data_IF_645928680503
#
_entry.id   IF_645928680503
#
_cell.length_a   1.000
_cell.length_b   1.000
_cell.length_c   1.000
_cell.angle_alpha   90.00
_cell.angle_beta   90.00
_cell.angle_gamma   90.00
#
_symmetry.space_group_name_H-M   'P 1'
#
loop_
_entity.id
_entity.type
_entity.pdbx_description
1 polymer ?
#
# COMPACT_ATOMS: atom_id res chain seq x y z
N UNK A 1 1.00 13.24 0.33
CA UNK A 1 0.74 12.19 -0.77
C UNK A 1 -0.33 11.61 -1.07
N UNK A 2 -0.91 10.61 -0.12
CA UNK A 2 -2.09 9.66 -0.19
C UNK A 2 -3.31 10.48 -0.72
N UNK A 3 -3.47 11.34 0.66
CA UNK A 3 -4.47 12.26 0.94
C UNK A 3 -4.74 13.13 -0.96
N UNK A 4 -3.59 13.89 -0.97
CA UNK A 4 -3.25 14.82 -2.23
C UNK A 4 -3.48 13.92 -3.48
N UNK A 5 -3.26 12.50 -3.67
CA UNK A 5 -3.69 11.58 -4.73
C UNK A 5 -5.19 11.30 -5.19
N UNK A 6 -5.96 11.28 -3.71
CA UNK A 6 -7.11 11.47 -3.23
C UNK A 6 -8.32 12.49 -3.85
N UNK A 7 -7.38 13.60 -3.27
CA UNK A 7 -8.43 14.69 -4.02
C UNK A 7 -8.60 14.77 -6.12
N UNK A 8 -7.56 13.75 -6.20
CA UNK A 8 -7.64 13.48 -8.03
C UNK A 8 -8.35 12.79 -8.31
N UNK A 9 -7.86 12.35 -9.95
CA UNK A 9 -8.44 10.91 -10.13
C UNK A 9 -8.29 9.52 -9.62
N UNK A 10 -8.87 8.80 -9.63
CA UNK A 10 -8.77 7.23 -8.98
C UNK A 10 -7.43 6.57 -9.49
N UNK A 11 -7.14 6.81 -10.80
CA UNK A 11 -6.59 6.11 -11.49
C UNK A 11 -4.78 6.51 -10.87
N UNK A 12 -4.78 7.77 -10.37
CA UNK A 12 -3.36 8.50 -9.78
C UNK A 12 -3.10 7.99 -8.10
N UNK A 13 -4.03 7.46 -7.89
CA UNK A 13 -3.98 6.38 -6.59
C UNK A 13 -3.85 5.38 -6.59
N UNK A 14 -4.31 4.34 -7.56
CA UNK A 14 -4.31 3.10 -8.17
C UNK A 14 -2.71 3.19 -9.12
N UNK A 15 -1.95 4.31 -9.70
CA UNK A 15 -0.69 4.76 -10.06
C UNK A 15 0.34 4.27 -9.04
N UNK A 16 0.37 4.92 -8.16
CA UNK A 16 0.81 5.35 -7.00
C UNK A 16 1.36 4.10 -5.92
N UNK A 17 -0.25 3.12 -5.82
CA UNK A 17 -0.21 2.12 -4.73
C UNK A 17 0.52 1.33 -5.87
N UNK A 18 0.37 0.97 -6.96
CA UNK A 18 0.75 0.12 -8.18
C UNK A 18 2.57 0.38 -7.71
N UNK A 19 2.80 1.49 -8.31
CA UNK A 19 4.62 2.00 -8.19
C UNK A 19 5.01 1.51 -6.71
N UNK A 20 4.48 1.31 -5.60
CA UNK A 20 4.30 0.99 -4.19
C UNK A 20 4.63 -0.50 -4.53
N UNK A 21 3.63 -0.89 -4.52
CA UNK A 21 4.00 -2.67 -4.83
C UNK A 21 5.57 -3.09 -6.46
N UNK A 22 5.67 -2.28 -7.01
CA UNK A 22 6.59 -2.52 -8.21
C UNK A 22 7.44 -2.24 -7.10
N UNK A 23 8.15 -1.32 -6.76
CA UNK A 23 8.67 -1.34 -5.62
C UNK A 23 9.54 -2.61 -5.01
N UNK A 24 8.16 -3.35 -4.21
CA UNK A 24 8.14 -4.35 -3.48
C UNK A 24 8.54 -5.67 -4.42
N UNK A 25 8.59 -6.13 -5.39
CA UNK A 25 8.90 -6.69 -6.56
C UNK A 25 10.12 -6.47 -7.23
N UNK A 26 10.88 -5.84 -7.35
CA UNK A 26 11.76 -5.01 -7.67
C UNK A 26 13.09 -5.52 -7.12
N UNK A 27 12.57 -5.11 -5.57
CA UNK A 27 13.24 -5.47 -4.49
C UNK A 27 13.43 -6.89 -4.38
N UNK A 28 12.78 -7.68 -4.98
CA UNK A 28 13.10 -8.61 -4.62
C UNK A 28 13.66 -9.52 -5.62
N UNK A 29 13.43 -9.04 -7.03
CA UNK A 29 14.31 -9.61 -7.97
C UNK A 29 16.10 -8.80 -7.87
N UNK A 30 16.09 -7.95 -6.95
CA UNK A 30 17.17 -7.11 -6.58
C UNK A 30 17.98 -8.26 -5.99
N UNK A 31 17.31 -9.18 -4.62
CA UNK A 31 17.57 -9.86 -3.69
C UNK A 31 18.08 -11.32 -3.86
N UNK A 32 17.36 -11.24 -5.01
CA UNK A 32 17.57 -12.44 -6.14
C UNK A 32 18.47 -12.34 -6.92
N UNK A 33 19.02 -11.30 -7.53
CA UNK A 33 20.11 -11.25 -8.14
C UNK A 33 21.62 -10.80 -7.06
N UNK A 34 21.34 -10.35 -6.21
CA UNK A 34 22.13 -10.13 -4.98
C UNK A 34 22.86 -11.32 -4.72
N UNK A 35 21.87 -12.05 -4.77
CA UNK A 35 22.44 -13.70 -3.78
C UNK A 35 22.79 -14.35 -4.74
N UNK A 36 22.31 -14.31 -6.27
CA UNK A 36 22.85 -14.94 -7.06
C UNK A 36 24.36 -15.11 -7.48
N UNK A 37 24.36 -13.35 -7.71
CA UNK A 37 26.00 -13.05 -7.35
C UNK A 37 26.84 -13.27 -6.71
N UNK A 38 26.47 -13.11 -5.10
CA UNK A 38 27.43 -13.42 -4.03
C UNK A 38 27.61 -14.11 -3.08
N UNK A 39 26.55 -15.71 -3.68
CA UNK A 39 26.22 -16.67 -2.70
C UNK A 39 27.65 -17.25 -2.16
N UNK A 40 28.50 -17.40 -3.83
CA UNK A 40 30.32 -18.27 -3.84
C UNK A 40 31.45 -17.25 -3.29
N UNK A 41 31.01 -15.84 -2.74
CA UNK A 41 32.14 -14.80 -2.72
C UNK A 41 32.62 -14.88 -1.15
N UNK A 42 33.41 -14.56 -0.87
CA UNK A 42 34.53 -14.31 0.50
C UNK A 42 33.39 -12.87 0.96
N UNK A 43 32.93 -13.17 2.07
CA UNK A 43 32.04 -11.45 2.53
C UNK A 43 30.67 -11.01 1.49
N UNK A 44 30.36 -12.67 0.75
CA UNK A 44 29.08 -12.10 -0.09
C UNK A 44 27.93 -11.33 0.59
N UNK A 45 27.48 -12.22 1.64
CA UNK A 45 26.08 -11.07 2.51
C UNK A 45 26.42 -9.74 2.35
N UNK A 46 27.16 -9.33 3.07
CA UNK A 46 27.54 -7.64 3.10
C UNK A 46 27.42 -7.54 1.80
N UNK A 47 29.10 -7.66 0.64
CA UNK A 47 28.76 -7.40 -0.82
C UNK A 47 27.33 -7.08 -1.47
N UNK A 48 26.41 -8.29 -1.07
CA UNK A 48 25.23 -8.23 -1.75
C UNK A 48 24.60 -7.01 -0.47
N UNK A 49 24.41 -6.60 0.36
CA UNK A 49 23.77 -5.62 1.59
C UNK A 49 24.50 -4.09 0.75
N UNK A 50 25.72 -4.18 0.97
CA UNK A 50 26.28 -2.90 0.07
C UNK A 50 26.18 -2.62 -0.78
N UNK A 51 25.32 -3.54 -2.19
CA UNK A 51 25.13 -3.40 -3.18
C UNK A 51 23.77 -2.75 -3.39
N UNK A 52 23.00 -4.17 -2.99
CA UNK A 52 21.76 -3.51 -2.22
C UNK A 52 21.06 -2.09 -2.16
N UNK A 53 21.58 -1.85 -1.07
CA UNK A 53 21.65 -0.55 0.19
C UNK A 53 22.13 0.72 -1.63
N UNK A 54 23.10 0.80 -2.01
CA UNK A 54 23.05 1.57 -2.95
C UNK A 54 22.60 1.55 -4.17
N UNK A 55 22.12 0.97 -4.73
CA UNK A 55 20.97 1.26 -5.90
C UNK A 55 19.88 1.91 -5.15
N UNK A 56 19.44 1.33 -3.93
CA UNK A 56 18.18 1.92 -2.87
C UNK A 56 18.12 3.14 -2.78
N UNK A 57 19.24 3.57 -2.10
CA UNK A 57 19.68 5.01 -2.35
C UNK A 57 20.13 5.55 -3.59
N UNK A 58 20.18 5.60 -4.33
CA UNK A 58 20.59 6.03 -5.93
C UNK A 58 18.60 6.43 -6.56
N UNK A 59 17.99 5.29 -6.12
CA UNK A 59 16.51 5.48 -6.39
C UNK A 59 15.84 6.35 -5.79
N UNK A 60 15.94 6.02 -4.51
CA UNK A 60 15.20 7.21 -3.02
C UNK A 60 15.37 8.46 -3.40
N UNK A 61 16.42 8.62 -3.96
CA UNK A 61 17.32 10.35 -3.99
C UNK A 61 16.44 10.84 -5.01
N UNK A 62 16.84 10.23 -6.02
CA UNK A 62 16.30 10.11 -7.60
C UNK A 62 14.44 10.74 -7.67
N UNK A 63 14.07 9.40 -6.60
CA UNK A 63 12.64 9.41 -6.17
C UNK A 63 12.16 10.98 -5.93
N UNK A 64 13.06 11.08 -4.86
CA UNK A 64 12.87 12.62 -3.96
C UNK A 64 13.28 14.18 -4.96
N UNK A 65 14.05 14.12 -6.15
CA UNK A 65 14.39 14.93 -7.31
C UNK A 65 13.52 15.22 -7.63
N UNK A 66 12.46 13.60 -8.40
CA UNK A 66 11.55 14.15 -9.24
C UNK A 66 10.24 14.23 -8.63
N UNK A 67 9.63 13.98 -7.04
CA UNK A 67 8.83 14.65 -6.81
C UNK A 67 9.17 16.22 -6.47
N UNK A 68 10.69 16.69 -5.75
CA UNK A 68 10.49 17.67 -5.54
C UNK A 68 10.48 18.89 -6.95
N UNK A 69 11.23 18.51 -7.91
CA UNK A 69 11.46 19.08 -8.98
C UNK A 69 10.36 19.47 -9.98
N UNK A 70 9.36 17.70 -10.44
CA UNK A 70 9.09 17.69 -11.30
C UNK A 70 7.57 18.12 -11.29
N UNK A 71 7.32 17.06 -10.23
CA UNK A 71 5.59 16.79 -9.90
C UNK A 71 5.42 18.01 -9.23
N UNK A 72 5.52 18.96 -8.88
CA UNK A 72 4.82 20.30 -9.23
C UNK A 72 4.55 20.84 -10.37
N UNK A 73 5.23 20.84 -11.02
CA UNK A 73 5.42 21.23 -12.72
C UNK A 73 4.22 20.87 -13.62
N UNK A 74 3.64 19.42 -13.15
CA UNK A 74 3.20 18.66 -14.33
C UNK A 74 1.59 19.79 -14.00
N UNK A 75 1.50 20.20 -15.08
CA UNK A 75 -0.01 20.53 -15.42
C UNK A 75 -1.38 19.79 -15.12
N UNK A 76 -1.30 18.58 -14.88
CA UNK A 76 -2.67 18.22 -14.18
C UNK A 76 -2.65 18.50 -12.90
N UNK A 77 -1.08 18.11 -12.14
CA UNK A 77 -1.12 18.53 -10.59
C UNK A 77 -1.25 20.00 -9.94
N UNK A 78 -1.11 20.82 -11.11
CA UNK A 78 -1.52 22.68 -11.24
C UNK A 78 -2.70 22.26 -11.15
N UNK A 79 -3.49 22.07 -12.02
CA UNK A 79 -4.94 22.08 -12.48
C UNK A 79 -5.83 21.76 -10.92
N UNK A 80 -5.37 20.08 -10.42
CA UNK A 80 -6.19 19.33 -9.60
C UNK A 80 -6.17 20.13 -8.05
N UNK A 81 -4.46 20.86 -8.07
CA UNK A 81 -4.13 22.11 -6.89
C UNK A 81 -5.17 23.20 -7.16
N UNK A 82 -5.52 23.65 -8.41
CA UNK A 82 -6.25 24.58 -8.41
C UNK A 82 -7.57 24.73 -8.16
N UNK A 83 -8.22 23.68 -8.26
CA UNK A 83 -9.68 23.47 -7.71
C UNK A 83 -9.91 22.79 -6.44
N UNK A 84 -9.22 22.48 -5.89
CA UNK A 84 -8.70 22.11 -4.39
C UNK A 84 -8.93 23.34 -3.73
N UNK A 85 -7.84 24.65 -4.29
CA UNK A 85 -7.90 25.56 -3.62
C UNK A 85 -8.88 26.52 -3.86
N UNK A 86 -10.08 26.79 -4.83
CA UNK A 86 -10.97 27.12 -4.81
C UNK A 86 -11.90 26.13 -4.01
N UNK A 87 -11.52 24.77 -3.57
CA UNK A 87 -12.75 24.18 -2.81
C UNK A 87 -12.39 24.82 -1.30
N UNK A 88 -11.64 25.26 -1.20
CA UNK A 88 -10.95 25.75 0.42
C UNK A 88 -9.90 25.14 1.01
N UNK A 89 -9.07 24.39 0.06
CA UNK A 89 -7.99 23.53 0.89
C UNK A 89 -6.90 24.59 1.39
N UNK A 90 -6.69 24.89 2.21
CA UNK A 90 -5.63 25.51 2.44
C UNK A 90 -4.13 24.91 2.65
N UNK A 91 -4.11 23.56 1.90
CA UNK A 91 -2.50 22.90 2.40
C UNK A 91 -1.87 23.10 1.07
N UNK A 92 -2.86 23.02 0.32
CA UNK A 92 -2.98 23.23 -1.83
C UNK A 92 -2.14 24.44 -1.95
N UNK A 93 -2.40 25.64 -1.26
CA UNK A 93 -2.59 27.18 -1.57
C UNK A 93 -0.47 27.12 -1.47
N UNK A 94 -0.19 26.77 -0.51
CA UNK A 94 1.46 26.31 -0.47
C UNK A 94 1.92 25.69 -1.10
N UNK A 95 1.54 24.68 -1.60
CA UNK A 95 1.85 23.52 -2.78
C UNK A 95 1.98 24.07 -4.30
N UNK A 96 0.61 25.08 -4.19
CA UNK A 96 0.34 26.06 -5.55
C UNK A 96 1.90 26.92 -5.73
N UNK A 97 1.85 27.83 -4.55
CA UNK A 97 3.49 28.78 -4.61
C UNK A 97 4.42 28.03 -4.70
N UNK A 98 4.97 26.63 -4.12
CA UNK A 98 6.29 25.71 -4.87
C UNK A 98 6.03 25.52 -6.51
N UNK A 99 4.56 25.64 -6.67
CA UNK A 99 4.40 25.23 -8.41
C UNK A 99 4.50 26.52 -9.10
N UNK A 100 4.60 27.29 -9.06
CA UNK A 100 5.04 28.45 -9.83
C UNK A 100 3.94 29.40 -10.16
N UNK A 101 2.70 29.19 -9.16
CA UNK A 101 1.25 30.10 -9.10
C UNK A 101 1.56 30.65 -8.26
N UNK A 102 0.98 31.87 -8.46
CA UNK A 102 0.43 32.79 -7.33
C UNK A 102 -1.00 33.11 -7.42
N UNK A 103 -2.04 32.29 -6.51
CA UNK A 103 -3.28 32.44 -6.37
C UNK A 103 -3.57 34.18 -7.23
N UNK A 104 -4.41 33.89 -8.10
CA UNK A 104 -5.00 35.19 -8.42
C UNK A 104 -6.49 35.07 -7.26
N UNK A 105 -7.19 35.90 -6.80
CA UNK A 105 -8.16 35.84 -6.10
C UNK A 105 -9.48 35.84 -7.54
N UNK A 106 -9.42 34.70 -6.71
CA UNK A 106 -10.92 34.75 -8.42
C UNK A 106 -12.27 35.49 -7.94
N UNK A 107 -12.45 36.32 -8.39
CA UNK A 107 -13.58 37.23 -7.53
C UNK A 107 -15.38 36.33 -7.85
N UNK A 108 -15.09 35.45 -8.32
CA UNK A 108 -16.82 35.01 -8.29
C UNK A 108 -16.56 33.24 -6.78
N UNK A 109 -15.54 33.31 -5.99
CA UNK A 109 -15.59 32.66 -4.68
C UNK A 109 -16.44 33.07 -3.38
N UNK A 110 -17.05 34.30 -4.01
CA UNK A 110 -18.06 34.98 -2.92
C UNK A 110 -19.30 34.64 -3.43
N UNK A 111 -19.82 33.49 -4.14
CA UNK A 111 -21.24 33.35 -4.16
C UNK A 111 -21.98 31.71 -4.23
N UNK A 112 -20.43 30.89 -4.42
CA UNK A 112 -21.23 29.58 -4.22
C UNK A 112 -21.30 29.35 -2.53
N UNK A 113 -22.60 29.44 -1.73
CA UNK A 113 -23.00 29.59 -0.31
C UNK A 113 -21.84 28.25 0.44
N UNK A 114 -21.59 28.77 1.75
CA UNK A 114 -20.93 28.15 2.63
C UNK A 114 -21.59 26.26 2.90
N UNK A 115 -20.96 25.73 1.96
CA UNK A 115 -21.52 24.46 1.58
C UNK A 115 -20.80 23.83 2.86
N UNK A 116 -21.23 23.45 3.88
CA UNK A 116 -21.14 23.06 5.23
C UNK A 116 -20.02 21.88 4.59
N UNK A 117 -18.54 21.82 5.50
CA UNK A 117 -18.08 21.06 5.41
C UNK A 117 -17.57 19.82 6.28
N UNK A 118 -17.70 18.42 5.77
CA UNK A 118 -17.61 17.63 6.96
C UNK A 118 -16.18 17.52 7.72
N UNK A 119 -16.34 17.49 9.41
CA UNK A 119 -15.49 17.63 10.01
C UNK A 119 -14.74 16.12 10.19
N UNK A 120 -13.26 15.56 10.06
CA UNK A 120 -12.80 14.67 10.24
C UNK A 120 -13.70 13.51 11.00
N UNK A 121 -13.83 14.13 11.94
CA UNK A 121 -14.86 12.57 12.80
C UNK A 121 -16.10 12.13 12.23
N UNK A 122 -16.67 13.25 11.50
CA UNK A 122 -17.82 13.02 11.21
C UNK A 122 -17.33 11.98 9.74
N UNK A 123 -16.53 12.52 8.83
CA UNK A 123 -15.83 11.71 7.55
C UNK A 123 -15.44 10.18 8.24
N UNK A 124 -14.86 10.11 9.18
CA UNK A 124 -14.64 8.74 9.76
C UNK A 124 -15.92 8.16 10.53
N UNK A 125 -16.48 8.79 11.11
CA UNK A 125 -17.86 7.86 11.55
C UNK A 125 -18.53 7.43 10.01
N UNK A 126 -18.60 8.31 8.87
CA UNK A 126 -19.37 7.66 7.58
C UNK A 126 -18.69 6.73 6.98
N UNK A 127 -17.21 6.70 7.17
CA UNK A 127 -16.13 5.69 6.10
C UNK A 127 -15.64 4.96 7.38
N UNK A 128 -16.17 4.19 8.49
CA UNK A 128 -15.46 3.57 9.69
C UNK A 128 -15.46 1.61 9.02
N UNK A 129 -16.14 1.61 7.60
CA UNK A 129 -16.16 0.12 7.45
C UNK A 129 -15.10 0.42 6.33
N UNK A 130 -14.68 1.56 5.62
CA UNK A 130 -13.54 1.11 5.16
C UNK A 130 -12.38 1.71 5.61
N UNK A 131 -11.99 2.66 6.67
CA UNK A 131 -11.16 2.46 7.63
C UNK A 131 -11.10 1.14 8.51
N UNK A 132 -11.71 0.33 8.51
CA UNK A 132 -11.46 -1.33 9.55
C UNK A 132 -11.35 -2.06 8.25
N UNK A 133 -11.65 -1.98 7.10
CA UNK A 133 -11.37 -2.53 5.77
C UNK A 133 -9.80 -2.56 5.95
N UNK A 134 -9.20 -1.33 5.86
CA UNK A 134 -7.76 -1.27 5.67
C UNK A 134 -6.86 -1.97 6.41
N UNK A 135 -7.47 -1.26 8.09
CA UNK A 135 -7.24 -1.94 9.48
C UNK A 135 -6.81 -3.57 9.25
N UNK A 136 -8.21 -3.69 8.96
CA UNK A 136 -8.01 -5.75 9.21
C UNK A 136 -7.21 -6.29 7.98
N UNK A 137 -7.42 -5.93 6.78
CA UNK A 137 -6.29 -5.93 5.35
C UNK A 137 -5.15 -5.98 6.23
N UNK A 138 -4.55 -4.89 6.77
CA UNK A 138 -2.80 -4.66 7.07
C UNK A 138 -2.32 -5.42 8.65
N UNK A 139 -3.32 -5.92 9.28
CA UNK A 139 -3.22 -6.59 10.54
C UNK A 139 -2.99 -7.91 10.03
N UNK A 140 -3.79 -8.14 9.17
CA UNK A 140 -3.75 -9.59 8.65
C UNK A 140 -2.72 -10.12 7.95
N UNK A 141 -2.26 -9.24 7.04
CA UNK A 141 -0.88 -9.60 6.05
C UNK A 141 0.17 -9.31 6.77
N UNK A 142 0.29 -8.28 8.07
CA UNK A 142 1.59 -8.18 8.45
C UNK A 142 1.90 -9.01 9.70
N UNK A 143 0.72 -9.91 9.81
CA UNK A 143 0.75 -10.93 10.78
C UNK A 143 1.40 -12.20 10.39
N UNK A 144 1.34 -12.10 9.21
CA UNK A 144 2.05 -13.19 8.21
C UNK A 144 3.20 -13.07 7.48
N UNK A 145 2.83 -12.47 6.97
CA UNK A 145 4.22 -11.61 6.23
C UNK A 145 4.91 -10.29 6.36
N UNK A 146 6.49 -10.29 6.46
CA UNK A 146 7.56 -11.63 6.44
C UNK A 146 8.01 -12.63 7.51
N UNK A 147 7.36 -12.03 8.57
CA UNK A 147 8.09 -13.08 9.56
C UNK A 147 7.55 -14.48 10.07
N UNK A 148 6.19 -14.81 9.66
CA UNK A 148 6.17 -16.22 9.99
C UNK A 148 6.38 -17.16 8.80
N UNK A 149 6.48 -16.07 7.50
CA UNK A 149 7.05 -16.76 6.81
C UNK A 149 8.39 -17.36 6.49
N UNK A 150 9.19 -16.48 7.45
CA UNK A 150 10.59 -16.56 7.25
C UNK A 150 11.40 -17.33 8.05
N UNK A 151 10.67 -17.71 9.58
CA UNK A 151 10.93 -18.55 10.11
C UNK A 151 10.14 -19.49 10.63
N UNK A 152 9.39 -19.86 10.10
CA UNK A 152 8.34 -20.46 11.27
C UNK A 152 8.13 -22.10 9.84
N UNK A 153 7.69 -21.92 8.41
CA UNK A 153 7.77 -22.91 7.81
C UNK A 153 8.31 -24.12 7.20
N UNK A 154 9.24 -24.78 8.18
CA UNK A 154 9.65 -25.76 8.55
C UNK A 154 10.99 -25.88 7.39
N UNK A 155 11.32 -27.14 7.05
CA UNK A 155 12.53 -28.07 6.41
C UNK A 155 12.26 -27.58 4.64
N UNK A 156 12.20 -27.23 4.19
CA UNK A 156 12.02 -26.91 2.49
C UNK A 156 12.99 -27.37 1.66
N UNK A 157 12.77 -28.24 0.01
CA UNK A 157 13.95 -28.38 -0.42
C UNK A 157 14.62 -27.25 -1.20
N UNK A 158 14.15 -25.98 -1.65
CA UNK A 158 14.88 -24.63 -1.89
C UNK A 158 15.41 -23.69 -1.21
N UNK A 159 15.71 -24.60 0.17
CA UNK A 159 16.93 -24.34 1.57
C UNK A 159 16.75 -22.53 1.67
N UNK A 160 18.31 -22.00 1.71
CA UNK A 160 18.23 -21.07 1.81
C UNK A 160 17.35 -19.83 0.51
N UNK A 161 17.12 -20.38 -0.90
CA UNK A 161 16.37 -19.84 -1.33
C UNK A 161 14.59 -19.68 -1.43
N UNK A 162 13.91 -20.52 -0.03
CA UNK A 162 12.67 -20.65 0.10
C UNK A 162 12.21 -19.28 0.67
N UNK A 163 12.64 -18.57 1.28
CA UNK A 163 12.55 -17.42 2.06
C UNK A 163 12.03 -15.86 0.77
N UNK A 164 13.37 -16.25 -0.08
CA UNK A 164 13.15 -15.29 -1.18
C UNK A 164 11.81 -15.87 -2.25
N UNK A 165 11.42 -17.06 -2.74
CA UNK A 165 10.97 -17.01 -3.22
C UNK A 165 9.16 -16.68 -2.58
N UNK A 166 9.21 -17.39 -1.60
CA UNK A 166 8.26 -16.46 -0.68
C UNK A 166 7.71 -14.83 -1.04
N UNK A 167 8.88 -14.01 -0.28
CA UNK A 167 8.75 -12.83 -0.99
C UNK A 167 8.70 -11.96 -2.15
N UNK A 168 9.32 -13.41 -2.65
CA UNK A 168 9.03 -12.67 -4.44
C UNK A 168 7.46 -13.23 -4.77
N UNK A 169 7.14 -14.54 -4.37
CA UNK A 169 5.19 -14.50 -4.60
C UNK A 169 4.41 -13.81 -4.07
N UNK A 170 4.60 -13.31 -2.92
CA UNK A 170 3.68 -11.88 -2.40
C UNK A 170 3.82 -10.73 -3.27
N UNK A 171 4.97 -10.22 -3.12
CA UNK A 171 5.53 -9.33 -3.86
C UNK A 171 4.54 -8.69 -5.68
N UNK A 172 5.17 -10.12 -6.06
CA UNK A 172 4.49 -10.19 -7.59
C UNK A 172 3.30 -10.28 -7.03
N UNK A 173 2.26 -11.05 -6.42
CA UNK A 173 1.28 -11.08 -6.67
C UNK A 173 -0.06 -9.86 -6.28
N UNK A 174 1.28 -9.28 -4.89
CA UNK A 174 0.76 -7.74 -4.72
C UNK A 174 0.21 -6.60 -5.76
N UNK A 175 1.42 -6.74 -6.49
CA UNK A 175 1.53 -5.71 -7.94
C UNK A 175 0.59 -6.41 -8.48
N UNK A 176 0.07 -7.52 -8.83
CA UNK A 176 -0.96 -8.01 -9.93
C UNK A 176 -2.52 -7.73 -8.96
N UNK A 177 -2.36 -7.86 -8.29
CA UNK A 177 -3.53 -7.44 -7.06
C UNK A 177 -4.26 -6.07 -7.04
N UNK A 178 -3.01 -5.13 -7.53
CA UNK A 178 -3.41 -3.58 -7.46
C UNK A 178 -3.81 -3.05 -8.47
N UNK A 179 -3.29 -3.49 -9.76
CA UNK A 179 -4.36 -3.59 -10.98
C UNK A 179 -5.17 -4.39 -11.76
N UNK A 180 -5.20 -5.04 -10.74
CA UNK A 180 -7.04 -5.90 -10.48
C UNK A 180 -7.75 -5.33 -11.14
N UNK A 181 -8.22 -4.15 -10.34
CA UNK A 181 -9.58 -3.51 -10.43
C UNK A 181 -9.33 -2.33 -11.69
N UNK A 182 -8.16 -2.31 -12.62
CA UNK A 182 -8.49 -1.78 -13.78
C UNK A 182 -9.37 -2.77 -14.32
N UNK A 183 -9.49 -3.75 -14.10
CA UNK A 183 -10.67 -4.34 -15.12
C UNK A 183 -12.26 -4.17 -14.48
N UNK A 184 -12.87 -3.92 -15.26
CA UNK A 184 -14.20 -3.22 -14.43
C UNK A 184 -14.86 -4.43 -13.78
N UNK A 185 -14.80 -5.55 -14.69
CA UNK A 185 -15.65 -6.64 -13.90
C UNK A 185 -15.21 -7.34 -12.59
N UNK A 186 -13.56 -6.91 -12.30
CA UNK A 186 -12.75 -7.81 -10.82
C UNK A 186 -13.06 -6.70 -10.10
N UNK A 187 -13.48 -5.47 -10.20
CA UNK A 187 -13.46 -4.30 -9.04
C UNK A 187 -14.68 -4.41 -8.55
N UNK A 188 -13.92 -4.45 -7.28
CA UNK A 188 -14.85 -4.45 -5.71
C UNK A 188 -15.66 -3.27 -5.89
N UNK A 189 -16.76 -2.77 -5.72
CA UNK A 189 -17.33 -1.64 -5.45
C UNK A 189 -18.41 -1.74 -3.94
N UNK A 190 -18.81 -2.50 -3.84
CA UNK A 190 -19.37 -3.02 -2.66
C UNK A 190 -18.64 -2.91 -1.09
N UNK A 191 -19.73 -2.06 -0.65
CA UNK A 191 -19.14 -1.53 0.92
C UNK A 191 -19.07 -3.07 1.60
N UNK A 192 -20.06 -3.64 2.00
CA UNK A 192 -20.13 -4.52 2.25
C UNK A 192 -19.69 -5.74 1.64
N UNK A 193 -19.67 -6.18 0.10
CA UNK A 193 -18.46 -6.72 -0.11
C UNK A 193 -16.85 -7.05 0.13
N UNK A 194 -16.72 -5.42 0.13
CA UNK A 194 -14.78 -5.45 0.96
C UNK A 194 -15.03 -6.05 2.16
N UNK A 195 -15.82 -5.13 3.38
CA UNK A 195 -16.14 -6.02 4.42
C UNK A 195 -16.01 -7.41 4.94
N UNK A 196 -16.58 -8.38 3.61
CA UNK A 196 -17.04 -9.54 3.70
C UNK A 196 -15.72 -10.13 2.93
N UNK A 197 -14.78 -9.41 2.45
CA UNK A 197 -13.67 -9.91 1.87
C UNK A 197 -12.55 -9.39 2.89
N UNK A 198 -12.45 -8.38 3.33
CA UNK A 198 -11.39 -8.16 4.69
C UNK A 198 -11.07 -9.25 5.45
N UNK A 199 -12.73 -9.52 5.96
CA UNK A 199 -13.39 -10.78 7.50
C UNK A 199 -12.68 -11.96 6.90
N UNK A 200 -13.07 -12.35 5.82
CA UNK A 200 -13.08 -13.72 5.04
C UNK A 200 -11.64 -14.09 4.67
N UNK A 201 -10.21 -12.76 4.49
CA UNK A 201 -9.48 -13.30 4.75
C UNK A 201 -8.72 -14.07 6.06
N UNK A 202 -9.14 -13.69 7.36
CA UNK A 202 -9.13 -14.48 8.16
C UNK A 202 -9.41 -15.96 7.90
N UNK A 203 -9.43 -16.36 7.67
CA UNK A 203 -9.73 -18.09 6.91
C UNK A 203 -8.32 -18.37 6.17
N UNK A 204 -7.15 -17.27 6.13
CA UNK A 204 -5.92 -17.43 5.81
C UNK A 204 -5.41 -17.85 6.90
N UNK A 205 -5.40 -17.61 8.02
CA UNK A 205 -4.40 -17.57 9.51
C UNK A 205 -5.01 -19.05 9.92
N UNK A 206 -5.96 -20.10 9.82
CA UNK A 206 -5.86 -21.41 9.90
C UNK A 206 -5.05 -22.02 8.67
N UNK A 207 -5.67 -21.80 7.29
CA UNK A 207 -4.92 -22.40 6.17
C UNK A 207 -3.30 -22.79 6.08
N UNK A 208 -2.90 -21.47 6.67
CA UNK A 208 -1.53 -20.95 6.70
C UNK A 208 -0.71 -22.56 8.07
N UNK A 209 -1.51 -21.86 9.15
CA UNK A 209 -1.46 -23.30 10.40
C UNK A 209 -0.93 -24.42 9.57
N UNK A 210 -2.22 -24.92 9.25
CA UNK A 210 -2.44 -25.58 8.74
C UNK A 210 -1.40 -26.62 7.54
N UNK A 211 -1.30 -25.45 6.73
CA UNK A 211 0.06 -25.54 5.82
C UNK A 211 1.15 -25.85 6.27
N UNK A 212 1.97 -24.94 7.31
CA UNK A 212 3.40 -25.21 7.95
C UNK A 212 3.23 -26.73 8.21
N UNK A 213 2.15 -26.90 8.92
CA UNK A 213 2.54 -28.52 9.50
C UNK A 213 2.06 -29.63 8.79
N UNK A 214 1.73 -29.75 7.90
CA UNK A 214 1.06 -30.20 7.26
C UNK A 214 1.45 -30.50 5.91
N UNK A 215 1.45 -29.43 4.93
CA UNK A 215 1.61 -28.85 3.62
C UNK A 215 3.03 -28.86 3.34
N UNK A 216 3.13 -28.81 1.88
CA UNK A 216 4.44 -28.51 1.12
C UNK A 216 4.67 -27.32 1.03
N UNK A 217 5.96 -27.03 0.63
CA UNK A 217 6.20 -25.69 0.23
C UNK A 217 5.37 -25.09 -1.33
N UNK A 218 4.90 -26.16 -2.03
CA UNK A 218 4.05 -25.68 -2.81
C UNK A 218 2.71 -24.78 -2.53
N UNK A 219 1.96 -25.42 -1.55
CA UNK A 219 0.97 -25.11 -0.87
C UNK A 219 1.32 -23.12 -0.44
N UNK A 220 2.66 -23.32 0.16
CA UNK A 220 2.65 -22.58 1.21
C UNK A 220 2.87 -20.81 0.31
N UNK A 221 3.77 -21.35 -0.85
CA UNK A 221 4.00 -20.31 -1.91
C UNK A 221 2.27 -20.03 -2.79
N UNK A 222 1.81 -21.12 -2.85
CA UNK A 222 -0.02 -20.59 -3.33
C UNK A 222 -0.43 -19.86 -1.94
N UNK A 223 -0.50 -20.04 -0.92
CA UNK A 223 -0.86 -19.24 -0.11
C UNK A 223 -0.58 -17.89 0.04
N UNK A 224 0.76 -17.81 0.11
CA UNK A 224 1.67 -16.35 0.31
C UNK A 224 0.86 -15.63 -1.36
N UNK A 225 1.18 -16.33 -2.13
CA UNK A 225 0.66 -15.41 -3.46
C UNK A 225 -1.15 -15.23 -3.28
N UNK A 226 -1.48 -15.86 -3.11
CA UNK A 226 -3.22 -15.43 -2.75
C UNK A 226 -3.62 -14.51 -1.35
N UNK A 227 -2.42 -14.41 -0.48
CA UNK A 227 -2.16 -13.24 0.71
C UNK A 227 -1.95 -11.89 0.09
N UNK A 228 -0.81 -11.65 -1.25
CA UNK A 228 -0.03 -10.91 -1.29
C UNK A 228 -1.60 -10.49 -2.94
N UNK A 229 -2.40 -11.36 -3.67
CA UNK A 229 -2.95 -10.66 -4.54
C UNK A 229 -4.10 -10.11 -3.75
N UNK A 230 -4.41 -11.08 -2.57
CA UNK A 230 -6.16 -10.33 -1.89
C UNK A 230 -5.63 -9.01 -1.27
N UNK A 231 -4.42 -9.13 -1.01
CA UNK A 231 -3.79 -7.50 0.11
C UNK A 231 -3.82 -6.39 -1.35
N UNK A 232 -3.35 -6.29 -2.31
CA UNK A 232 -3.32 -5.73 -3.69
C UNK A 232 -4.33 -4.73 -3.75
N UNK A 233 -5.51 -6.17 -4.37
CA UNK A 233 -6.76 -5.63 -4.52
C UNK A 233 -7.42 -5.25 -3.62
N UNK A 234 -7.98 -5.60 -2.71
CA UNK A 234 -8.05 -4.93 -1.47
C UNK A 234 -7.57 -3.35 -1.16
N UNK A 235 -6.34 -3.56 -1.29
CA UNK A 235 -5.88 -1.78 -1.03
C UNK A 235 -6.62 -1.20 -1.63
N UNK A 236 -6.21 -1.27 -3.46
CA UNK A 236 -6.60 0.18 -3.80
C UNK A 236 -8.58 -0.16 -4.74
N UNK A 237 -9.05 -1.10 -4.49
CA UNK A 237 -10.73 -1.29 -3.79
C UNK A 237 -10.71 -0.30 -2.77
N UNK A 238 -10.05 -0.30 -2.10
CA UNK A 238 -10.80 0.61 -0.46
C UNK A 238 -10.53 2.02 -1.07
N UNK A 239 -9.13 2.26 -1.28
CA UNK A 239 -8.69 3.89 -1.48
C UNK A 239 -9.20 4.35 -2.38
N UNK A 240 -9.71 3.63 -3.34
CA UNK A 240 -10.21 4.92 -4.84
C UNK A 240 -11.75 4.64 -4.66
N UNK A 241 -12.32 3.15 -3.92
CA UNK A 241 -14.02 3.67 -3.69
C UNK A 241 -14.21 5.07 -2.81
N UNK A 242 -13.58 4.66 -1.39
CA UNK A 242 -13.84 5.30 -0.25
C UNK A 242 -14.09 7.02 -0.33
N UNK A 243 -12.80 7.61 -1.59
CA UNK A 243 -12.81 9.26 -1.44
C UNK A 243 -13.98 9.26 -2.94
N UNK A 244 -15.11 8.73 -3.15
CA UNK A 244 -15.46 8.78 -4.37
C UNK A 244 -16.94 9.43 -3.58
N UNK A 245 -17.53 10.97 -4.19
CA UNK A 245 -18.65 11.65 -3.43
C UNK A 245 -18.15 12.69 -3.12
N UNK A 246 -17.13 12.92 -2.19
CA UNK A 246 -16.97 13.67 -1.18
C UNK A 246 -16.27 14.77 -1.94
N UNK A 247 -15.90 16.29 -1.63
CA UNK A 247 -15.21 17.48 -2.01
C UNK A 247 -13.44 17.04 -1.95
N UNK A 248 -12.94 17.55 -3.05
CA UNK A 248 -11.96 17.64 -2.74
C UNK A 248 -10.93 17.66 -1.17
N UNK A 249 -11.12 18.85 -0.33
CA UNK A 249 -10.40 18.85 0.77
C UNK A 249 -11.21 17.37 1.83
N UNK A 250 -12.56 17.10 1.96
CA UNK A 250 -12.64 15.91 2.52
C UNK A 250 -12.43 14.95 1.56
N UNK A 251 -12.27 14.50 0.50
CA UNK A 251 -11.44 13.48 -0.44
C UNK A 251 -9.27 13.23 0.12
N UNK A 252 -9.42 14.44 0.53
CA UNK A 252 -7.84 14.58 1.15
C UNK A 252 -7.31 14.08 2.22
N UNK A 253 -8.75 15.14 3.28
CA UNK A 253 -8.58 14.30 4.87
C UNK A 253 -9.32 13.12 4.97
N UNK A 254 -10.03 11.76 3.84
CA UNK A 254 -10.43 10.54 4.07
C UNK A 254 -9.11 9.85 3.26
N UNK A 255 -8.54 10.32 2.54
CA UNK A 255 -7.36 9.51 2.14
C UNK A 255 -5.89 9.41 3.15
N UNK A 256 -5.67 10.35 4.04
CA UNK A 256 -4.98 10.77 5.16
C UNK A 256 -5.59 9.58 6.27
N UNK A 257 -7.01 9.69 6.06
CA UNK A 257 -7.76 8.72 7.66
C UNK A 257 -7.49 7.63 7.24
N UNK A 258 -7.33 6.77 5.84
CA UNK A 258 -7.73 5.95 5.32
C UNK A 258 -5.72 4.87 5.90
N UNK A 259 -4.90 5.79 5.20
CA UNK A 259 -3.40 6.18 5.55
C UNK A 259 -3.26 5.09 6.85
N UNK A 260 -3.72 6.21 8.00
CA UNK A 260 -3.54 6.00 9.47
C UNK A 260 -4.16 4.58 9.29
N UNK A 261 -5.59 4.56 9.28
CA UNK A 261 -5.76 2.86 9.89
C UNK A 261 -4.85 1.77 9.17
N UNK A 262 -4.31 2.14 7.92
CA UNK A 262 -3.60 1.32 7.09
C UNK A 262 -2.48 1.31 7.99
N UNK A 263 -1.73 2.17 8.81
CA UNK A 263 -0.22 2.42 9.83
C UNK A 263 -0.59 1.47 10.98
N UNK A 264 -1.63 1.92 11.66
CA UNK A 264 -2.16 1.21 12.84
C UNK A 264 -2.65 -0.23 12.80
N UNK A 265 -2.90 -0.70 11.60
CA UNK A 265 -3.10 -2.03 11.32
C UNK A 265 -1.45 -2.87 10.48
N UNK A 266 -0.77 -1.96 10.16
CA UNK A 266 0.64 -2.46 10.13
C UNK A 266 1.24 -3.20 11.47
N UNK A 267 1.18 -1.72 12.11
CA UNK A 267 1.42 -1.91 14.02
C UNK A 267 1.06 -3.25 14.48
N UNK A 268 -0.58 -3.37 14.45
CA UNK A 268 -0.92 -4.65 14.95
C UNK A 268 -0.54 -5.96 14.87
N UNK A 269 -0.81 -5.83 13.17
CA UNK A 269 -0.09 -6.96 12.66
C UNK A 269 1.48 -7.22 12.91
N UNK A 270 2.19 -6.46 12.52
CA UNK A 270 3.76 -6.91 13.29
C UNK A 270 4.25 -6.81 14.82
N UNK A 271 3.17 -6.66 15.24
CA UNK A 271 3.21 -7.46 17.00
C UNK A 271 2.21 -8.50 17.26
N UNK A 272 1.59 -8.91 16.25
CA UNK A 272 0.35 -10.32 15.76
C UNK A 272 1.81 -11.33 15.64
N UNK A 273 2.40 -11.04 14.92
CA UNK A 273 2.87 -11.90 14.38
C UNK A 273 4.20 -12.84 15.24
N UNK A 274 4.27 -12.58 16.11
CA UNK A 274 5.09 -12.77 17.47
C UNK A 274 4.13 -14.08 17.82
N UNK A 275 2.27 -14.17 17.84
CA UNK A 275 1.64 -15.03 18.14
C UNK A 275 2.16 -16.41 17.43
N UNK A 276 2.31 -15.94 16.36
CA UNK A 276 2.81 -17.84 15.98
C UNK A 276 3.92 -18.51 16.15
N UNK A 277 5.28 -17.57 16.98
CA UNK A 277 5.89 -18.12 17.74
C UNK A 277 5.80 -18.87 19.38
N UNK A 278 4.39 -18.61 19.76
CA UNK A 278 3.76 -19.01 21.17
C UNK A 278 3.85 -20.22 20.64
N UNK A 279 4.07 -21.21 22.05
CA UNK A 279 3.83 -22.85 22.12
C UNK A 279 5.02 -23.36 21.31
N UNK A 280 6.20 -22.83 20.31
CA UNK A 280 7.46 -22.97 19.79
C UNK A 280 8.41 -23.07 21.71
N UNK A 281 8.72 -24.22 21.75
CA UNK A 281 9.42 -24.06 23.21
C UNK A 281 10.89 -23.63 22.62
N UNK A 282 11.55 -22.50 22.85
CA UNK A 282 12.39 -22.34 22.77
C UNK A 282 13.41 -22.70 24.16
#
# INVERSE_FOLDING_TARGET
MTGDLSLMCPEFVQSFFGGVAASGAITAALRFFTKAVFENSRDGLRKGAMLFSSISCFFELLCVLLYALVFPKLPIVKFYRSKAASEGSQTVTADLAAGGIKSLPNPLAEEDGVVERLNNKQLLHENMDYALDMFLVYVLTLSIFPGFLAEDTGSHSLGSWYVLVLIASFNVSDLIGRYLPLVEQMKLTSRTGLLTAAISRFLLVPAFYFTAKYGDQGWMIMLTSLLGLSNGHLTVSVLTEAPKGYKGPEQNALGNLLVLFLLAGIFVGAVSDWLWLIGKGW
#
